data_IF_482031398445
#
_entry.id   IF_482031398445
#
_cell.length_a   1.000
_cell.length_b   1.000
_cell.length_c   1.000
_cell.angle_alpha   90.00
_cell.angle_beta   90.00
_cell.angle_gamma   90.00
#
_symmetry.space_group_name_H-M   'P 1'
#
loop_
_entity.id
_entity.type
_entity.pdbx_description
1 polymer ?
#
# COMPACT_ATOMS: atom_id res chain seq x y z
N UNK A 1 15.22 -15.13 17.68
CA UNK A 1 14.46 -13.74 17.09
C UNK A 1 15.38 -12.73 16.28
N UNK A 2 16.25 -12.91 15.79
CA UNK A 2 17.21 -12.33 15.06
C UNK A 2 17.05 -11.57 13.74
N UNK A 3 16.96 -12.27 12.86
CA UNK A 3 17.21 -11.79 11.27
C UNK A 3 15.60 -11.57 10.85
N UNK A 4 14.94 -12.41 11.00
CA UNK A 4 13.54 -12.49 10.45
C UNK A 4 12.53 -10.74 10.60
N UNK A 5 12.67 -10.53 12.07
CA UNK A 5 12.57 -9.39 12.48
C UNK A 5 12.82 -7.99 11.58
N UNK A 6 14.63 -8.02 11.68
CA UNK A 6 15.20 -7.24 11.07
C UNK A 6 15.00 -6.69 9.50
N UNK A 7 14.38 -7.76 8.10
CA UNK A 7 14.26 -7.48 7.59
C UNK A 7 12.94 -7.12 7.58
N UNK A 8 12.02 -7.60 8.37
CA UNK A 8 10.99 -6.73 7.89
C UNK A 8 10.75 -5.17 8.07
N UNK A 9 11.18 -5.07 9.73
CA UNK A 9 11.53 -3.53 9.46
C UNK A 9 12.39 -3.05 8.21
N UNK A 10 13.52 -3.19 7.64
CA UNK A 10 14.13 -2.77 6.62
C UNK A 10 13.05 -2.79 5.51
N UNK A 11 12.34 -3.61 5.35
CA UNK A 11 11.10 -3.67 4.03
C UNK A 11 10.15 -2.55 4.38
N UNK A 12 9.65 -2.59 6.02
CA UNK A 12 8.87 -0.99 6.08
C UNK A 12 9.32 -0.23 6.04
N UNK A 13 10.65 0.68 6.06
CA UNK A 13 11.41 1.45 6.04
C UNK A 13 11.30 2.33 4.77
N UNK A 14 11.77 0.77 3.97
CA UNK A 14 11.82 1.31 2.19
C UNK A 14 10.47 1.57 1.37
N UNK A 15 9.92 0.68 2.28
CA UNK A 15 8.26 1.07 1.54
C UNK A 15 7.88 2.71 1.66
N UNK A 16 7.82 2.68 3.00
CA UNK A 16 7.96 4.67 3.74
C UNK A 16 8.19 5.20 3.03
N UNK A 17 10.10 4.82 3.26
CA UNK A 17 10.53 6.12 2.01
C UNK A 17 10.37 6.19 0.60
N UNK A 18 10.06 5.19 0.03
CA UNK A 18 9.49 4.60 -1.51
C UNK A 18 8.20 5.78 -1.44
N UNK A 19 7.47 5.56 -0.30
CA UNK A 19 6.10 6.13 -0.81
C UNK A 19 6.18 7.64 -0.35
N UNK A 20 6.79 8.12 0.72
CA UNK A 20 7.19 9.65 0.73
C UNK A 20 7.87 10.14 -0.39
N UNK A 21 9.34 9.19 -0.89
CA UNK A 21 9.81 10.32 -2.48
C UNK A 21 8.70 10.37 -3.83
N UNK A 22 7.40 9.28 -3.88
CA UNK A 22 6.85 9.14 -4.37
C UNK A 22 5.57 10.15 -4.48
N UNK A 23 5.50 10.24 -3.40
CA UNK A 23 4.69 11.22 -2.25
C UNK A 23 4.77 13.14 -3.10
N UNK A 24 5.96 13.37 -3.75
CA UNK A 24 6.57 14.64 -4.31
C UNK A 24 6.70 14.73 -5.97
N UNK A 25 5.97 12.97 -6.42
CA UNK A 25 5.76 13.31 -7.94
C UNK A 25 4.48 13.49 -8.14
N UNK A 26 4.12 14.56 -7.98
CA UNK A 26 2.64 14.37 -8.90
C UNK A 26 2.59 14.24 -10.28
N UNK A 27 1.81 13.65 -10.58
CA UNK A 27 1.88 13.21 -12.23
C UNK A 27 -0.03 13.41 -12.23
N UNK A 28 0.28 14.80 -13.05
CA UNK A 28 -1.49 14.94 -13.43
C UNK A 28 -1.70 14.84 -14.84
N UNK A 29 -2.55 13.53 -15.08
CA UNK A 29 -3.18 13.42 -16.36
C UNK A 29 -4.65 14.23 -16.22
N UNK A 30 -4.74 15.36 -17.38
CA UNK A 30 -5.75 16.21 -17.36
C UNK A 30 -6.36 16.55 -16.25
N UNK A 31 -5.56 17.31 -15.48
CA UNK A 31 -5.75 17.96 -14.17
C UNK A 31 -5.90 17.04 -12.98
N UNK A 32 -6.41 15.64 -13.37
CA UNK A 32 -6.06 14.66 -12.29
C UNK A 32 -5.25 13.86 -12.02
N UNK A 33 -5.09 13.81 -10.57
CA UNK A 33 -3.62 13.16 -9.81
C UNK A 33 -3.89 11.68 -9.52
N UNK A 34 -2.48 11.50 -10.39
CA UNK A 34 -2.57 9.81 -9.76
C UNK A 34 -1.61 9.92 -8.46
N UNK A 35 -2.11 9.35 -7.59
CA UNK A 35 -1.69 9.30 -6.24
C UNK A 35 -0.21 7.75 -6.25
N UNK A 36 1.00 8.16 -6.29
CA UNK A 36 1.70 7.16 -6.81
C UNK A 36 2.45 6.27 -5.63
N UNK A 37 2.28 7.36 -4.88
CA UNK A 37 2.66 6.93 -3.38
C UNK A 37 1.80 5.52 -2.62
N UNK A 38 0.34 5.17 -3.20
CA UNK A 38 -0.31 4.78 -2.85
C UNK A 38 0.29 2.84 -3.56
N UNK A 39 1.11 2.91 -4.22
CA UNK A 39 1.61 1.78 -4.68
C UNK A 39 2.29 0.91 -3.90
N UNK A 40 3.52 1.65 -3.33
CA UNK A 40 4.24 0.65 -2.39
C UNK A 40 3.67 0.56 -0.96
N UNK A 41 2.95 1.36 -0.61
CA UNK A 41 2.12 1.26 0.62
C UNK A 41 1.09 -0.09 0.57
N UNK A 42 0.57 -0.31 -0.07
CA UNK A 42 -0.84 -1.28 -1.11
C UNK A 42 0.04 -2.70 -0.90
N UNK A 43 0.83 -2.12 -1.84
CA UNK A 43 2.37 -3.84 -2.09
C UNK A 43 2.54 -4.01 -0.32
N UNK A 44 3.15 -3.22 0.07
CA UNK A 44 3.93 -3.75 1.85
C UNK A 44 2.73 -4.04 2.07
N UNK A 45 1.84 -3.90 2.65
CA UNK A 45 0.51 -3.93 3.56
C UNK A 45 0.22 -5.25 2.94
N UNK A 46 -0.06 -5.70 1.13
CA UNK A 46 -0.44 -7.27 1.28
C UNK A 46 0.82 -7.85 1.10
N UNK A 47 2.20 -7.47 1.45
CA UNK A 47 2.95 -8.77 1.63
C UNK A 47 3.25 -8.69 2.96
N UNK A 48 3.28 -8.14 4.18
CA UNK A 48 3.77 -8.33 5.42
C UNK A 48 2.15 -8.04 6.35
N UNK A 49 1.03 -8.06 6.24
CA UNK A 49 -0.24 -8.11 6.77
C UNK A 49 -0.55 -6.55 7.35
N UNK A 50 -1.51 -5.87 7.77
CA UNK A 50 -2.18 -5.29 8.48
C UNK A 50 -1.60 -4.17 9.25
N UNK A 51 -1.10 -5.40 10.17
CA UNK A 51 0.12 -4.62 11.31
C UNK A 51 1.23 -3.49 10.79
N UNK A 52 1.66 -4.27 9.80
CA UNK A 52 2.91 -3.53 9.00
C UNK A 52 2.69 -2.97 7.82
N UNK A 53 2.07 -3.01 7.48
CA UNK A 53 1.46 -2.05 6.24
C UNK A 53 0.89 -0.61 7.19
N UNK A 54 0.38 -0.61 8.26
CA UNK A 54 -0.34 0.49 8.96
C UNK A 54 1.07 0.94 9.66
N UNK A 55 2.02 0.54 10.43
CA UNK A 55 3.20 1.34 10.56
C UNK A 55 4.29 1.60 9.38
N UNK A 56 4.01 1.42 8.24
CA UNK A 56 4.79 1.41 6.95
C UNK A 56 4.32 2.60 6.74
N UNK A 57 3.10 3.14 6.60
CA UNK A 57 1.60 3.91 5.70
C UNK A 57 1.83 5.21 7.11
N UNK A 58 1.83 4.91 8.52
CA UNK A 58 1.70 5.70 9.73
C UNK A 58 2.97 6.40 9.25
N UNK A 59 4.37 5.99 9.60
CA UNK A 59 5.77 6.27 9.23
C UNK A 59 5.87 7.17 8.27
N UNK A 60 4.99 6.59 6.49
CA UNK A 60 5.23 7.63 6.05
C UNK A 60 4.28 9.10 5.82
N UNK A 61 3.27 8.79 6.19
CA UNK A 61 2.05 10.48 6.90
C UNK A 61 2.81 11.26 7.88
N UNK A 62 3.61 10.47 9.14
CA UNK A 62 4.25 11.41 9.72
C UNK A 62 5.42 12.13 9.17
N UNK A 63 6.06 11.47 8.57
CA UNK A 63 7.09 12.37 7.14
C UNK A 63 7.34 13.55 6.75
N UNK A 64 6.16 13.02 5.73
CA UNK A 64 5.42 14.01 4.92
C UNK A 64 4.42 15.13 5.57
N UNK A 65 4.11 14.80 6.66
CA UNK A 65 3.48 15.80 7.58
C UNK A 65 4.60 16.93 8.10
N UNK A 66 5.74 16.10 8.82
CA UNK A 66 6.99 17.32 8.77
C UNK A 66 7.25 17.52 8.29
N UNK A 67 7.71 17.08 6.61
CA UNK A 67 8.13 18.10 5.92
C UNK A 67 7.28 19.50 5.31
N UNK A 68 6.22 19.06 5.90
CA UNK A 68 5.24 20.15 4.81
C UNK A 68 4.78 20.86 6.21
N UNK A 69 5.02 20.78 7.63
CA UNK A 69 5.16 21.28 8.91
C UNK A 69 5.42 22.67 9.02
N UNK A 70 4.40 23.99 8.72
CA UNK A 70 4.47 25.76 8.90
C UNK A 70 3.74 25.90 7.67
N UNK A 71 3.40 25.46 6.84
CA UNK A 71 2.65 26.02 5.73
C UNK A 71 1.43 26.30 5.80
N UNK A 72 0.60 25.66 6.88
CA UNK A 72 -1.03 26.13 7.54
C UNK A 72 -0.81 25.54 9.07
N UNK A 73 -1.94 25.55 9.73
CA UNK A 73 -2.55 25.37 11.29
C UNK A 73 -2.58 23.58 10.71
N UNK A 74 -1.98 23.02 11.87
CA UNK A 74 -2.10 21.61 11.98
C UNK A 74 -3.24 20.88 11.86
N UNK A 75 -4.04 21.32 11.95
CA UNK A 75 -5.56 20.54 11.93
C UNK A 75 -5.45 20.48 10.30
N UNK A 76 -5.19 21.48 9.51
CA UNK A 76 -5.31 21.53 8.05
C UNK A 76 -4.33 20.43 7.32
N UNK A 77 -2.77 20.57 7.90
CA UNK A 77 -1.35 19.36 7.90
C UNK A 77 -1.82 18.39 7.77
N UNK A 78 -2.78 18.00 9.15
CA UNK A 78 -3.33 16.55 9.65
C UNK A 78 -4.19 15.80 8.23
N UNK A 79 -5.04 16.75 8.12
CA UNK A 79 -5.95 16.58 6.72
C UNK A 79 -5.04 16.46 5.56
N UNK A 80 -4.85 17.35 4.72
CA UNK A 80 -3.91 17.45 3.67
C UNK A 80 -2.71 16.14 3.58
N UNK A 81 -1.87 15.82 4.86
CA UNK A 81 -0.56 15.61 4.44
C UNK A 81 -0.24 14.70 5.37
N UNK A 82 -1.15 14.19 6.50
CA UNK A 82 -1.05 13.04 6.83
C UNK A 82 -2.14 12.40 6.57
N UNK A 83 -3.48 12.41 7.03
CA UNK A 83 -4.07 11.33 6.42
C UNK A 83 -4.14 10.73 4.97
N UNK A 84 -4.11 11.03 4.40
CA UNK A 84 -4.23 10.65 2.91
C UNK A 84 -3.37 9.01 2.63
N UNK A 85 -2.61 9.49 3.69
CA UNK A 85 -1.00 8.07 3.88
C UNK A 85 -1.28 7.30 4.82
N UNK A 86 -1.99 7.74 6.13
CA UNK A 86 -1.47 7.22 7.10
C UNK A 86 -2.35 5.51 7.11
N UNK A 87 -3.36 5.83 6.52
CA UNK A 87 -4.30 4.79 6.77
C UNK A 87 -4.30 3.84 5.44
N UNK A 88 -3.56 4.10 4.49
CA UNK A 88 -3.30 3.14 3.62
C UNK A 88 -2.82 1.56 3.88
N UNK A 89 -2.54 1.50 4.74
CA UNK A 89 -1.64 0.27 5.28
C UNK A 89 -3.11 -1.08 6.22
N UNK A 90 -4.19 -0.25 6.02
CA UNK A 90 -5.50 -0.83 6.24
C UNK A 90 -5.87 -1.69 5.10
N UNK A 91 -5.69 -1.55 3.82
CA UNK A 91 -5.21 -2.50 2.70
C UNK A 91 -4.30 -4.03 2.54
N UNK A 92 -3.95 -4.07 4.04
CA UNK A 92 -3.20 -5.28 4.58
C UNK A 92 -4.55 -6.46 5.18
N UNK A 93 -5.79 -6.01 4.73
CA UNK A 93 -6.66 -6.91 5.53
C UNK A 93 -6.71 -8.01 4.79
N UNK A 94 -6.28 -7.97 3.37
CA UNK A 94 -6.77 -8.85 2.08
C UNK A 94 -5.14 -9.33 1.89
N UNK A 95 -4.19 -9.13 2.42
CA UNK A 95 -2.66 -10.14 2.59
C UNK A 95 -2.67 -11.33 3.02
N UNK A 96 -3.53 -11.85 3.76
CA UNK A 96 -3.82 -13.53 4.08
C UNK A 96 -4.17 -13.92 2.63
N UNK A 97 -5.48 -13.78 2.15
CA UNK A 97 -6.13 -14.34 1.24
C UNK A 97 -4.85 -13.61 0.40
N UNK A 98 -4.80 -13.23 -0.67
CA UNK A 98 -3.64 -12.96 -1.01
C UNK A 98 -2.51 -13.62 -1.32
N UNK A 99 -1.68 -13.83 0.01
CA UNK A 99 -0.55 -14.76 -0.15
C UNK A 99 -0.98 -16.20 -0.17
N UNK A 100 -2.14 -16.74 0.61
CA UNK A 100 -2.46 -18.16 0.27
C UNK A 100 -3.04 -18.31 -0.82
N UNK A 101 -3.50 -17.57 -1.53
CA UNK A 101 -4.58 -17.93 -3.46
C UNK A 101 -3.14 -17.94 -3.71
N UNK A 102 -1.84 -16.68 -3.65
CA UNK A 102 -0.64 -17.15 -4.38
C UNK A 102 0.28 -18.29 -4.20
N UNK A 103 0.42 -18.37 -3.18
CA UNK A 103 1.23 -19.81 -2.95
C UNK A 103 0.28 -20.91 -3.67
N UNK A 104 -0.88 -21.37 -3.04
CA UNK A 104 -1.51 -22.29 -4.04
C UNK A 104 -1.88 -22.30 -5.49
N UNK A 105 -1.33 -21.50 -6.21
CA UNK A 105 -0.86 -21.16 -7.85
C UNK A 105 -2.00 -20.66 -8.43
N UNK A 106 -3.41 -20.26 -7.72
CA UNK A 106 -4.78 -19.70 -7.63
C UNK A 106 -5.02 -18.03 -7.79
N UNK A 107 -3.87 -17.85 -9.14
CA UNK A 107 -3.76 -16.27 -9.64
C UNK A 107 -5.01 -15.52 -9.73
N UNK A 108 -6.34 -16.27 -10.40
CA UNK A 108 -7.67 -15.61 -10.45
C UNK A 108 -8.24 -14.84 -8.28
N UNK A 109 -8.32 -16.05 -7.84
CA UNK A 109 -8.32 -15.38 -6.57
C UNK A 109 -7.44 -14.82 -6.01
N UNK A 110 -6.40 -14.95 -6.18
CA UNK A 110 -5.19 -13.45 -5.90
C UNK A 110 -5.35 -12.38 -6.56
N UNK A 111 -5.68 -12.30 -7.44
CA UNK A 111 -5.87 -11.18 -8.38
C UNK A 111 -6.72 -10.41 -8.15
N UNK A 112 -8.36 -10.72 -7.48
CA UNK A 112 -9.26 -10.24 -7.08
C UNK A 112 -8.99 -9.28 -5.81
N UNK A 113 -8.22 -10.04 -4.79
CA UNK A 113 -7.76 -9.73 -3.74
C UNK A 113 -6.90 -8.47 -4.12
N UNK A 114 -5.59 -8.11 -4.72
CA UNK A 114 -5.40 -7.55 -5.13
C UNK A 114 -5.65 -6.42 -5.65
N UNK A 115 -6.76 -6.38 -6.57
CA UNK A 115 -7.73 -5.28 -7.34
C UNK A 115 -8.47 -4.85 -6.00
N UNK A 116 -9.30 -5.84 -5.17
CA UNK A 116 -9.78 -5.06 -3.91
C UNK A 116 -9.07 -4.31 -2.88
N UNK A 117 -8.02 -4.47 -2.31
CA UNK A 117 -6.69 -4.12 -2.08
C UNK A 117 -6.76 -2.63 -2.51
N UNK A 118 -5.92 -2.63 -3.92
CA UNK A 118 -6.05 -1.38 -4.62
C UNK A 118 -6.72 -0.56 -4.49
N UNK A 119 -8.23 -0.89 -4.67
CA UNK A 119 -9.43 -0.07 -4.67
C UNK A 119 -9.47 0.35 -3.62
N UNK A 120 -9.21 -0.47 -2.54
CA UNK A 120 -9.22 0.04 -0.76
C UNK A 120 -8.00 0.50 -0.37
N UNK A 121 -6.88 0.42 -0.81
CA UNK A 121 -5.88 1.55 -0.17
C UNK A 121 -5.62 3.08 -1.26
N UNK A 122 -6.37 3.09 -2.44
CA UNK A 122 -7.13 3.89 -3.08
C UNK A 122 -7.99 5.13 -2.40
N UNK A 123 -9.23 4.44 -1.97
CA UNK A 123 -10.02 5.03 -1.42
C UNK A 123 -9.85 5.68 -0.09
N UNK A 124 -8.91 5.10 0.72
CA UNK A 124 -8.70 5.92 1.87
C UNK A 124 -8.02 6.65 1.29
N UNK A 125 -6.79 6.89 0.23
CA UNK A 125 -6.32 8.52 -0.14
C UNK A 125 -7.20 9.05 -0.05
N UNK A 126 -8.23 8.60 -1.29
CA UNK A 126 -8.97 10.18 -1.94
C UNK A 126 -10.23 10.70 -1.16
N UNK A 127 -10.50 9.67 0.10
CA UNK A 127 -11.51 10.27 0.64
C UNK A 127 -10.83 11.46 1.86
N UNK A 128 -9.63 11.21 2.07
CA UNK A 128 -8.58 12.75 2.83
C UNK A 128 -8.71 13.81 1.88
N UNK A 129 -8.42 13.20 0.68
CA UNK A 129 -8.49 14.90 -0.75
C UNK A 129 -9.81 15.35 -0.82
N UNK A 130 -11.03 14.58 -0.21
CA UNK A 130 -12.10 14.62 -0.91
C UNK A 130 -12.16 15.54 1.03
N UNK A 131 -12.39 15.33 2.03
CA UNK A 131 -12.08 16.00 3.23
C UNK A 131 -11.41 17.37 2.86
N UNK A 132 -10.20 17.14 2.54
CA UNK A 132 -9.19 18.30 2.63
C UNK A 132 -9.74 19.70 1.20
N UNK A 133 -10.43 19.27 0.05
CA UNK A 133 -10.60 20.10 -0.74
C UNK A 133 -12.66 20.37 -0.44
N UNK A 134 -13.17 19.41 -0.47
CA UNK A 134 -14.40 19.62 0.29
C UNK A 134 -15.49 19.38 -0.96
N UNK A 135 -15.10 18.57 -2.39
CA UNK A 135 -15.72 18.73 -3.52
C UNK A 135 -14.95 17.31 -4.01
N UNK A 136 -15.75 16.49 -5.00
CA UNK A 136 -15.46 15.19 -5.55
C UNK A 136 -14.72 15.34 -7.42
N UNK A 137 -15.44 17.15 -7.58
CA UNK A 137 -15.16 17.03 -8.89
C UNK A 137 -14.34 16.22 -9.94
N UNK A 138 -12.87 16.42 -9.09
CA UNK A 138 -11.42 15.95 -9.78
C UNK A 138 -11.20 14.41 -8.85
N UNK A 139 -11.82 14.36 -7.59
CA UNK A 139 -11.62 13.09 -6.93
C UNK A 139 -11.79 11.53 -7.44
N UNK A 140 -13.15 11.56 -8.19
CA UNK A 140 -13.25 10.42 -8.42
C UNK A 140 -12.62 9.98 -9.61
N UNK A 141 -12.40 10.52 -10.56
CA UNK A 141 -11.05 10.30 -11.85
C UNK A 141 -9.53 9.65 -10.97
N UNK A 142 -9.28 10.88 -10.69
CA UNK A 142 -8.03 10.49 -9.73
C UNK A 142 -8.30 9.14 -9.25
N UNK A 143 -9.27 8.81 -8.28
CA UNK A 143 -9.53 7.32 -7.59
C UNK A 143 -9.55 6.77 -8.62
N UNK A 144 -9.79 6.59 -9.92
CA UNK A 144 -10.43 5.45 -11.00
C UNK A 144 -8.94 4.93 -11.59
N UNK A 145 -8.29 6.04 -11.45
CA UNK A 145 -6.31 6.33 -12.37
C UNK A 145 -6.09 5.65 -11.62
N UNK A 146 -5.95 6.38 -10.22
CA UNK A 146 -4.65 5.80 -9.19
C UNK A 146 -5.49 4.27 -8.92
N UNK A 147 -6.67 3.23 -8.54
CA UNK A 147 -6.85 2.69 -8.98
C UNK A 147 -6.69 1.76 -10.00
N UNK A 148 -7.28 1.38 -10.92
CA UNK A 148 -6.47 1.21 -11.84
C UNK A 148 -4.64 0.53 -11.92
N UNK A 149 -4.27 2.23 -12.21
CA UNK A 149 -2.88 2.06 -12.29
C UNK A 149 -2.21 0.81 -10.80
N UNK A 150 -2.79 1.02 -9.97
CA UNK A 150 -1.99 0.58 -8.94
C UNK A 150 -2.18 -1.24 -8.94
N UNK A 151 -3.58 -1.50 -9.38
CA UNK A 151 -3.75 -2.45 -9.51
C UNK A 151 -3.07 -3.53 -11.17
N UNK A 152 -3.26 -2.45 -11.92
CA UNK A 152 -2.54 -3.66 -13.27
C UNK A 152 -1.30 -3.78 -12.63
N UNK A 153 -0.16 -2.53 -11.91
CA UNK A 153 1.24 -2.88 -11.39
C UNK A 153 1.14 -4.34 -10.45
N UNK A 154 0.64 -4.13 -9.44
CA UNK A 154 0.20 -5.22 -8.81
C UNK A 154 0.12 -6.66 -9.40
N UNK A 155 -0.77 -6.64 -9.89
CA UNK A 155 -1.16 -7.49 -10.81
C UNK A 155 -0.35 -8.33 -11.52
N UNK A 156 0.55 -6.94 -12.31
CA UNK A 156 1.68 -7.77 -13.21
C UNK A 156 3.18 -8.27 -12.92
N UNK A 157 2.99 -7.43 -11.41
CA UNK A 157 4.02 -8.35 -10.36
C UNK A 157 3.65 -9.17 -9.57
N UNK A 158 2.65 -9.82 -9.20
CA UNK A 158 1.90 -10.76 -8.80
C UNK A 158 2.21 -12.13 -9.69
N UNK A 159 1.70 -11.66 -10.98
CA UNK A 159 1.55 -12.74 -12.45
C UNK A 159 3.38 -13.11 -12.30
N UNK A 160 4.53 -12.29 -12.55
CA UNK A 160 5.92 -12.41 -13.13
C UNK A 160 6.48 -13.19 -11.70
N UNK A 161 5.82 -12.49 -10.48
CA UNK A 161 7.01 -12.25 -9.62
C UNK A 161 6.27 -12.45 -7.54
N UNK A 162 5.29 -13.58 -7.74
CA UNK A 162 4.51 -14.36 -6.30
C UNK A 162 5.55 -14.35 -5.15
N UNK A 163 6.83 -14.60 -5.81
CA UNK A 163 7.42 -15.01 -4.09
C UNK A 163 7.69 -13.19 -3.79
N UNK A 164 7.47 -11.96 -4.40
CA UNK A 164 7.62 -10.58 -3.81
C UNK A 164 6.44 -10.32 -3.21
N UNK A 165 5.24 -11.00 -3.03
CA UNK A 165 4.07 -10.93 -2.29
C UNK A 165 4.01 -12.04 -1.11
N UNK A 166 4.92 -13.17 -1.05
CA UNK A 166 4.70 -14.43 0.04
C UNK A 166 5.91 -14.31 0.69
N UNK A 167 6.63 -13.92 1.92
CA UNK A 167 7.63 -13.64 2.05
C UNK A 167 7.73 -15.39 2.65
N UNK A 168 9.08 -16.05 2.96
CA UNK A 168 9.18 -17.04 4.06
C UNK A 168 8.93 -16.80 4.74
N UNK A 169 8.96 -16.45 5.88
CA UNK A 169 8.78 -15.98 7.02
C UNK A 169 6.90 -15.77 7.19
N UNK A 170 6.11 -15.88 6.29
CA UNK A 170 5.16 -15.34 6.63
C UNK A 170 4.12 -15.79 7.42
N UNK A 171 3.17 -15.30 8.66
CA UNK A 171 2.17 -15.94 9.13
C UNK A 171 1.09 -16.32 8.67
N UNK A 172 0.95 -16.66 7.49
CA UNK A 172 -0.55 -16.62 6.79
C UNK A 172 -0.67 -17.76 6.37
N UNK A 173 0.61 -18.66 5.96
CA UNK A 173 0.74 -20.42 6.09
C UNK A 173 1.10 -20.97 7.21
N UNK A 174 0.21 -22.17 6.85
CA UNK A 174 0.42 -23.51 7.73
C UNK A 174 1.82 -23.92 7.70
N UNK A 175 2.33 -24.36 9.01
CA UNK A 175 4.07 -25.36 9.06
C UNK A 175 4.04 -26.17 7.88
N UNK A 176 2.96 -26.82 7.37
CA UNK A 176 3.54 -27.84 6.17
C UNK A 176 3.65 -26.99 4.59
N UNK A 177 2.84 -26.22 4.71
CA UNK A 177 2.94 -25.16 3.37
C UNK A 177 4.46 -24.03 3.52
N UNK A 178 4.91 -23.65 4.54
CA UNK A 178 5.69 -22.84 5.12
C UNK A 178 7.37 -24.04 4.89
N UNK A 179 7.12 -25.23 4.97
CA UNK A 179 8.27 -26.27 4.61
C UNK A 179 8.57 -26.15 2.82
N UNK A 180 7.37 -26.20 2.49
CA UNK A 180 7.52 -26.52 1.01
C UNK A 180 8.17 -24.92 0.47
N UNK A 181 7.75 -24.19 1.04
CA UNK A 181 8.46 -22.43 0.48
C UNK A 181 9.76 -22.30 0.71
N UNK A 182 10.46 -23.25 1.79
CA UNK A 182 11.99 -23.22 2.53
C UNK A 182 12.84 -24.23 1.36
N UNK A 183 11.77 -24.99 0.77
CA UNK A 183 12.75 -25.92 -0.27
C UNK A 183 12.26 -25.78 -1.76
N UNK A 184 11.81 -24.80 -1.75
CA UNK A 184 11.84 -24.12 -3.37
C UNK A 184 12.60 -23.08 -3.84
#
# INVERSE_FOLDING_TARGET
>A
MGSTSLKSWIEMLVAAGVAVLLAFFSIQISGYTLALAVLPLVYFALRRGIVQGMLASLLAGIIILVMQLGETELSVSLVTFFGPYAFIGLSGLFAKNTQRTLNNKRFKNAALNIVTAAIFGSLLFFIWQFIASGTLENEMIGFALTSAAVAIVLLLLAKVAPKLFVPKDTRFLSRKEKSRLLND
#
